data_IF_492392445710
#
_entry.id   IF_492392445710
#
_cell.length_a   1.000
_cell.length_b   1.000
_cell.length_c   1.000
_cell.angle_alpha   90.00
_cell.angle_beta   90.00
_cell.angle_gamma   90.00
#
_symmetry.space_group_name_H-M   'P 1'
#
loop_
_entity.id
_entity.type
_entity.pdbx_description
1 polymer ?
#
# COMPACT_ATOMS: atom_id res chain seq x y z
N UNK A 1 -47.79 -9.20 -17.78
CA UNK A 1 -48.06 -9.66 -17.03
C UNK A 1 -48.79 -8.64 -15.29
N UNK A 2 -49.42 -8.53 -15.12
CA UNK A 2 -50.33 -7.31 -14.46
C UNK A 2 -49.45 -7.44 -12.77
N UNK A 3 -49.00 -6.58 -12.65
CA UNK A 3 -48.10 -6.26 -11.33
C UNK A 3 -49.41 -6.60 -10.46
N UNK A 4 -48.74 -6.84 -9.42
CA UNK A 4 -50.42 -6.84 -8.21
C UNK A 4 -50.26 -5.42 -7.89
N UNK A 5 -51.64 -4.45 -7.67
CA UNK A 5 -51.63 -3.61 -6.51
C UNK A 5 -51.15 -3.96 -5.53
N UNK A 6 -49.93 -3.84 -5.05
CA UNK A 6 -49.19 -3.08 -3.45
C UNK A 6 -49.68 -2.07 -3.16
N UNK A 7 -50.39 -2.59 -1.69
CA UNK A 7 -50.69 -1.70 -0.68
C UNK A 7 -49.39 -0.27 -0.57
N UNK A 8 -49.82 0.91 -0.30
CA UNK A 8 -48.84 1.90 0.29
C UNK A 8 -47.30 1.93 0.73
N UNK A 9 -47.72 1.13 2.16
CA UNK A 9 -46.60 0.65 3.17
C UNK A 9 -46.05 -1.12 2.51
N UNK A 10 -46.12 -1.38 1.18
CA UNK A 10 -45.40 -2.36 0.95
C UNK A 10 -44.70 -2.06 -0.36
N UNK A 11 -44.56 -0.73 -0.78
CA UNK A 11 -43.89 0.09 -1.54
C UNK A 11 -42.91 0.39 -0.94
N UNK A 12 -41.93 -0.10 -0.26
CA UNK A 12 -40.64 0.34 0.34
C UNK A 12 -39.82 0.45 -0.81
N UNK A 13 -39.78 2.05 -1.14
CA UNK A 13 -38.86 2.63 -2.04
C UNK A 13 -37.47 2.78 -1.59
N UNK A 14 -37.16 1.87 -0.82
CA UNK A 14 -35.41 1.57 -0.18
C UNK A 14 -34.84 0.92 -1.25
N UNK A 15 -33.38 1.79 -1.74
CA UNK A 15 -32.57 1.08 -2.50
C UNK A 15 -31.98 -0.39 -2.42
N UNK A 16 -31.88 -1.38 -2.79
CA UNK A 16 -31.20 -2.89 -2.29
C UNK A 16 -29.99 -2.48 -1.47
N UNK A 17 -29.22 -1.25 -1.53
CA UNK A 17 -28.36 -1.16 -0.77
C UNK A 17 -28.66 -0.22 0.62
N UNK A 18 -29.62 -0.16 0.26
CA UNK A 18 -30.08 0.89 1.62
C UNK A 18 -31.03 -0.36 2.28
N UNK A 19 -31.62 -1.24 1.81
CA UNK A 19 -32.34 -2.46 2.31
C UNK A 19 -31.46 -3.79 3.18
N UNK A 20 -30.40 -3.73 2.42
CA UNK A 20 -29.33 -4.18 2.67
C UNK A 20 -28.64 -3.61 4.01
N UNK A 21 -28.42 -2.48 3.85
CA UNK A 21 -27.62 -2.29 5.69
C UNK A 21 -28.92 -2.16 6.47
N UNK A 22 -29.93 -2.03 6.76
CA UNK A 22 -31.16 -1.88 7.82
C UNK A 22 -31.20 -3.71 8.08
N UNK A 23 -31.35 -4.81 6.74
CA UNK A 23 -31.33 -6.06 7.49
C UNK A 23 -29.82 -6.35 8.03
N UNK A 24 -28.80 -6.08 7.97
CA UNK A 24 -27.32 -5.98 8.41
C UNK A 24 -27.74 -5.71 10.12
N UNK A 25 -28.36 -3.95 9.74
CA UNK A 25 -28.19 -3.30 11.15
C UNK A 25 -29.40 -4.25 12.22
N UNK A 26 -30.50 -4.67 11.80
CA UNK A 26 -31.30 -6.00 12.68
C UNK A 26 -30.64 -6.90 12.98
N UNK A 27 -29.83 -7.80 12.44
CA UNK A 27 -29.17 -8.90 12.49
C UNK A 27 -28.07 -8.54 14.12
N UNK A 28 -27.63 -7.17 13.53
CA UNK A 28 -26.55 -7.10 15.07
C UNK A 28 -27.29 -6.87 16.08
N UNK A 29 -28.88 -6.01 16.14
CA UNK A 29 -29.64 -5.82 17.12
C UNK A 29 -30.10 -6.94 17.89
N UNK A 30 -30.38 -7.73 17.25
CA UNK A 30 -31.06 -9.45 17.76
C UNK A 30 -29.76 -10.10 17.86
N UNK A 31 -28.68 -10.13 17.71
CA UNK A 31 -27.43 -10.17 18.36
C UNK A 31 -27.26 -10.01 19.63
N UNK A 32 -27.26 -8.71 20.09
CA UNK A 32 -26.82 -7.86 21.37
C UNK A 32 -28.13 -8.89 22.40
N UNK A 33 -29.10 -8.77 21.70
CA UNK A 33 -30.11 -9.43 22.44
C UNK A 33 -30.09 -11.20 22.45
N UNK A 34 -29.31 -11.39 22.40
CA UNK A 34 -28.87 -13.07 22.34
C UNK A 34 -29.75 -13.84 21.63
N UNK A 35 -30.54 -13.53 21.03
CA UNK A 35 -32.07 -14.01 19.87
C UNK A 35 -30.93 -14.32 18.30
N UNK A 36 -30.49 -15.33 18.64
CA UNK A 36 -28.86 -15.51 17.49
C UNK A 36 -30.18 -16.80 16.20
N UNK A 37 -30.49 -17.05 16.12
CA UNK A 37 -31.13 -17.77 15.37
C UNK A 37 -31.89 -16.38 14.11
N UNK A 38 -32.86 -15.71 14.79
CA UNK A 38 -32.99 -14.35 13.96
C UNK A 38 -31.93 -13.75 13.35
N UNK A 39 -31.24 -13.16 14.25
CA UNK A 39 -29.96 -12.82 13.88
C UNK A 39 -29.36 -13.33 12.64
N UNK A 40 -29.02 -14.11 12.33
CA UNK A 40 -28.34 -15.19 11.49
C UNK A 40 -30.02 -15.15 10.21
N UNK A 41 -31.05 -15.29 10.66
CA UNK A 41 -31.88 -15.05 9.35
C UNK A 41 -31.75 -13.66 8.71
N UNK A 42 -31.15 -12.20 9.58
CA UNK A 42 -31.53 -11.26 8.91
C UNK A 42 -30.09 -11.41 8.10
N UNK A 43 -29.13 -11.95 9.02
CA UNK A 43 -27.94 -11.85 8.01
C UNK A 43 -27.75 -12.23 6.75
N UNK A 44 -28.57 -13.62 6.49
CA UNK A 44 -28.58 -14.41 5.01
C UNK A 44 -29.03 -13.30 4.04
N UNK A 45 -30.70 -12.75 4.51
CA UNK A 45 -31.56 -11.91 3.80
C UNK A 45 -30.43 -10.44 3.32
N UNK A 46 -29.78 -9.69 4.40
CA UNK A 46 -28.44 -9.09 4.04
C UNK A 46 -27.72 -9.49 2.37
N UNK A 47 -27.31 -10.46 3.11
CA UNK A 47 -26.39 -11.64 1.95
C UNK A 47 -27.05 -11.75 0.68
N UNK A 48 -27.93 -11.93 0.46
CA UNK A 48 -29.06 -11.93 -0.64
C UNK A 48 -29.21 -11.38 -1.77
N UNK A 49 -29.39 -9.93 -1.01
CA UNK A 49 -28.61 -8.91 -1.03
C UNK A 49 -27.35 -8.18 -1.88
N UNK A 50 -26.23 -8.78 -1.01
CA UNK A 50 -24.83 -8.46 -1.88
C UNK A 50 -24.00 -9.65 -0.83
N UNK A 51 -23.74 -10.58 -2.06
CA UNK A 51 -23.72 -12.04 -1.34
C UNK A 51 -22.00 -11.64 -0.73
N UNK A 52 -21.27 -10.78 -1.18
CA UNK A 52 -19.67 -10.83 -0.48
C UNK A 52 -19.39 -9.67 0.63
N UNK A 53 -20.50 -8.97 1.36
CA UNK A 53 -20.27 -8.40 2.10
C UNK A 53 -19.98 -8.69 3.94
N UNK A 54 -18.37 -7.70 3.26
CA UNK A 54 -17.11 -8.64 4.42
C UNK A 54 -17.92 -8.35 6.07
N UNK A 55 -18.40 -7.15 6.28
CA UNK A 55 -19.15 -6.61 7.31
C UNK A 55 -20.61 -7.73 8.27
N UNK A 56 -21.40 -7.83 7.09
CA UNK A 56 -22.50 -8.96 7.43
C UNK A 56 -22.06 -10.38 7.71
N UNK A 57 -20.92 -11.01 6.92
CA UNK A 57 -20.25 -12.03 7.05
C UNK A 57 -19.47 -12.26 8.36
N UNK A 58 -18.57 -11.19 8.25
CA UNK A 58 -18.35 -11.24 9.50
C UNK A 58 -19.06 -11.47 11.39
N UNK A 59 -20.14 -10.51 10.58
CA UNK A 59 -21.54 -10.50 12.23
C UNK A 59 -21.94 -11.48 12.33
N UNK A 60 -22.04 -12.77 10.86
CA UNK A 60 -22.87 -13.93 10.71
C UNK A 60 -21.77 -14.82 11.03
N UNK A 61 -20.82 -15.06 11.13
CA UNK A 61 -19.50 -15.80 11.79
C UNK A 61 -19.66 -15.80 13.11
N UNK A 62 -19.33 -14.31 13.43
CA UNK A 62 -19.58 -14.23 15.32
C UNK A 62 -20.54 -14.80 15.60
N UNK A 63 -22.01 -14.83 15.23
CA UNK A 63 -23.43 -15.23 15.74
C UNK A 63 -23.12 -16.67 15.42
N UNK A 64 -23.03 -17.22 14.44
CA UNK A 64 -22.68 -18.88 14.04
C UNK A 64 -21.65 -19.12 15.06
N UNK A 65 -20.92 -18.85 16.10
CA UNK A 65 -19.94 -19.19 16.89
C UNK A 65 -20.81 -19.09 18.00
N UNK A 66 -21.39 -18.50 18.37
CA UNK A 66 -22.68 -18.64 19.62
C UNK A 66 -23.12 -19.87 19.44
N UNK A 67 -23.82 -19.83 18.10
CA UNK A 67 -25.03 -21.13 17.70
C UNK A 67 -24.41 -22.32 17.96
N UNK A 68 -22.62 -22.30 18.17
CA UNK A 68 -21.61 -23.57 17.66
C UNK A 68 -21.58 -24.42 16.36
N UNK A 69 -22.22 -23.28 15.33
CA UNK A 69 -22.28 -23.96 14.10
C UNK A 69 -20.78 -23.54 13.67
N UNK A 70 -19.34 -23.93 14.08
CA UNK A 70 -17.91 -23.66 13.86
C UNK A 70 -17.78 -23.80 12.29
N UNK A 71 -18.31 -24.63 11.82
CA UNK A 71 -18.02 -25.33 10.22
C UNK A 71 -18.30 -23.95 9.48
N UNK A 72 -19.73 -23.24 9.45
CA UNK A 72 -19.99 -22.50 8.68
C UNK A 72 -19.59 -21.20 8.91
N UNK A 73 -19.46 -20.78 10.52
CA UNK A 73 -18.74 -19.65 10.58
C UNK A 73 -16.74 -19.99 10.49
N UNK A 74 -16.48 -20.05 10.33
CA UNK A 74 -15.12 -20.88 9.83
C UNK A 74 -15.14 -20.52 8.06
N UNK A 75 -16.22 -20.83 7.19
CA UNK A 75 -16.27 -20.25 5.97
C UNK A 75 -16.88 -18.93 5.82
N UNK A 76 -17.46 -18.21 6.54
CA UNK A 76 -17.84 -17.05 6.82
C UNK A 76 -16.82 -16.36 7.01
N UNK A 77 -15.97 -16.99 8.36
CA UNK A 77 -14.95 -16.18 8.65
C UNK A 77 -13.44 -16.13 7.08
N UNK A 78 -13.58 -16.79 6.39
CA UNK A 78 -12.19 -16.93 5.32
C UNK A 78 -13.01 -15.80 3.93
N UNK A 79 -14.50 -15.99 3.68
CA UNK A 79 -14.94 -15.20 3.33
C UNK A 79 -14.62 -13.97 3.48
N UNK A 80 -14.92 -13.49 4.64
CA UNK A 80 -14.74 -12.20 5.44
C UNK A 80 -13.65 -11.66 4.98
N UNK A 81 -12.27 -13.18 5.15
CA UNK A 81 -10.81 -12.30 5.26
C UNK A 81 -10.59 -12.20 3.89
N UNK A 82 -11.19 -12.90 2.18
CA UNK A 82 -10.44 -12.31 1.24
C UNK A 82 -10.62 -10.88 0.71
N UNK A 83 -11.98 -10.29 1.92
CA UNK A 83 -11.99 -8.96 1.60
C UNK A 83 -11.55 -8.47 2.82
N UNK A 84 -10.55 -8.24 3.51
CA UNK A 84 -10.03 -8.09 4.49
C UNK A 84 -9.20 -6.26 4.43
N UNK A 85 -9.15 -6.12 3.08
CA UNK A 85 -8.79 -4.75 2.63
C UNK A 85 -9.48 -3.49 2.97
N UNK A 86 -10.57 -3.40 2.85
CA UNK A 86 -11.80 -2.22 2.89
C UNK A 86 -12.20 -2.24 4.24
N UNK A 87 -11.60 -3.46 4.81
CA UNK A 87 -12.30 -3.70 6.01
C UNK A 87 -10.85 -2.97 7.41
N UNK A 88 -9.78 -3.18 7.26
CA UNK A 88 -8.65 -2.46 7.90
C UNK A 88 -8.71 -1.03 7.32
N UNK A 89 -9.08 -0.71 6.22
CA UNK A 89 -9.13 0.88 6.37
C UNK A 89 -10.13 1.65 7.09
N UNK A 90 -11.20 0.95 6.90
CA UNK A 90 -12.35 1.49 8.17
C UNK A 90 -11.80 1.45 9.76
N UNK A 91 -11.02 -0.06 9.61
CA UNK A 91 -10.70 -0.08 11.53
C UNK A 91 -10.05 0.98 11.58
N UNK A 92 -8.60 1.19 10.70
CA UNK A 92 -7.92 2.27 10.69
C UNK A 92 -8.47 3.97 11.18
N UNK A 93 -9.73 4.11 10.70
CA UNK A 93 -9.99 5.27 11.00
C UNK A 93 -11.17 5.36 11.82
N UNK A 94 -11.68 4.05 12.61
CA UNK A 94 -12.41 4.24 13.69
C UNK A 94 -11.24 3.73 14.85
N UNK A 95 -10.23 3.61 14.78
CA UNK A 95 -9.26 3.54 15.53
C UNK A 95 -8.69 4.90 15.94
N UNK A 96 -8.65 5.62 14.88
CA UNK A 96 -7.76 7.16 14.77
C UNK A 96 -8.88 7.75 15.29
N UNK A 97 -10.31 7.72 14.99
CA UNK A 97 -11.50 8.67 15.85
C UNK A 97 -11.67 8.62 17.39
N UNK A 98 -11.34 7.39 18.23
CA UNK A 98 -11.27 6.60 19.17
C UNK A 98 -10.39 7.23 19.70
N UNK A 99 -9.40 7.28 19.12
CA UNK A 99 -7.83 7.45 20.23
C UNK A 99 -7.81 8.80 19.81
N UNK A 100 -7.94 9.65 19.15
CA UNK A 100 -7.49 11.03 18.91
C UNK A 100 -8.19 11.51 19.35
N UNK A 101 -9.73 11.67 19.54
CA UNK A 101 -11.12 12.39 20.06
C UNK A 101 -11.22 11.72 21.36
N UNK A 102 -11.26 10.78 21.57
CA UNK A 102 -12.07 10.31 23.00
C UNK A 102 -10.94 10.33 23.79
N UNK A 103 -9.77 8.90 23.34
CA UNK A 103 -8.93 8.97 24.25
C UNK A 103 -7.99 9.86 24.96
N UNK A 104 -7.58 10.68 24.33
CA UNK A 104 -6.65 12.02 24.09
C UNK A 104 -7.37 12.91 25.48
N UNK A 105 -8.57 13.21 25.41
CA UNK A 105 -9.42 14.01 26.25
C UNK A 105 -9.59 13.39 27.81
N UNK A 106 -9.16 11.72 27.90
CA UNK A 106 -9.47 10.88 29.46
C UNK A 106 -7.91 11.54 29.78
N UNK A 107 -8.22 12.11 31.67
CA UNK A 107 -7.18 11.47 31.76
C UNK A 107 -7.26 10.78 33.10
N UNK A 108 -6.04 9.84 33.38
CA UNK A 108 -5.52 8.62 34.23
C UNK A 108 -7.17 8.64 35.61
N UNK A 109 -7.29 9.89 36.20
CA UNK A 109 -8.41 9.73 37.00
C UNK A 109 -9.73 9.31 36.48
N UNK A 110 -10.33 9.93 35.17
CA UNK A 110 -11.35 9.44 34.74
C UNK A 110 -11.02 8.04 33.78
N UNK A 111 -10.02 7.28 33.62
CA UNK A 111 -9.55 6.46 33.18
C UNK A 111 -8.29 5.79 33.53
N UNK A 112 -8.30 4.74 34.31
CA UNK A 112 -7.39 4.32 35.25
C UNK A 112 -6.74 3.28 34.58
N UNK A 113 -7.79 2.30 33.31
CA UNK A 113 -7.23 1.65 32.47
C UNK A 113 -6.83 2.46 31.42
N UNK A 114 -5.93 3.53 31.23
CA UNK A 114 -5.77 3.89 29.78
C UNK A 114 -4.82 3.34 29.49
N UNK A 115 -3.84 2.83 30.12
CA UNK A 115 -2.52 2.35 29.23
C UNK A 115 -2.52 1.18 28.75
N UNK A 116 -3.16 -0.08 29.55
CA UNK A 116 -3.65 -1.46 29.06
C UNK A 116 -4.37 -1.16 28.06
N UNK A 117 -5.85 -0.15 27.83
CA UNK A 117 -6.65 0.24 26.81
C UNK A 117 -5.88 0.50 25.57
N UNK A 118 -5.01 1.76 25.55
CA UNK A 118 -4.31 2.08 24.17
C UNK A 118 -2.95 0.70 23.72
N UNK A 119 -2.77 -0.07 25.14
CA UNK A 119 -1.56 -1.26 24.07
C UNK A 119 -2.92 -2.06 23.38
N UNK A 120 -3.79 -2.56 23.77
CA UNK A 120 -4.75 -3.48 23.65
C UNK A 120 -5.29 -3.33 22.00
N UNK A 121 -5.50 -1.87 22.07
CA UNK A 121 -6.38 -1.26 20.89
C UNK A 121 -5.54 -0.76 19.87
N UNK A 122 -3.81 -0.78 20.06
CA UNK A 122 -2.80 -1.00 19.33
C UNK A 122 -2.47 -2.19 18.39
N UNK A 123 -2.31 -2.58 19.73
CA UNK A 123 -1.41 -4.38 19.42
C UNK A 123 -2.53 -5.21 18.14
N UNK A 124 -3.68 -5.01 19.14
CA UNK A 124 -4.84 -5.72 17.89
C UNK A 124 -4.94 -5.08 16.72
N UNK A 125 -4.91 -3.94 16.18
CA UNK A 125 -4.40 -2.95 15.40
C UNK A 125 -3.46 -3.78 14.43
N UNK A 126 -2.54 -3.75 15.13
CA UNK A 126 -1.12 -4.21 14.34
C UNK A 126 -1.34 -5.66 13.89
N UNK A 127 -2.03 -6.48 14.85
CA UNK A 127 -2.45 -8.10 14.09
C UNK A 127 -3.58 -7.96 13.37
N UNK A 128 -4.18 -6.77 12.80
CA UNK A 128 -4.80 -7.10 11.96
C UNK A 128 -4.31 -6.39 10.72
N UNK A 129 -3.21 -5.41 10.59
CA UNK A 129 -2.49 -5.01 10.03
C UNK A 129 -1.64 -6.27 9.22
N UNK A 130 -1.38 -7.06 10.37
CA UNK A 130 -0.10 -8.62 10.07
C UNK A 130 -1.00 -9.40 9.03
N UNK A 131 -2.47 -9.59 9.58
CA UNK A 131 -3.38 -10.62 8.99
C UNK A 131 -3.63 -10.05 7.43
N UNK A 132 -3.54 -9.41 7.26
CA UNK A 132 -3.58 -8.79 5.84
C UNK A 132 -2.62 -9.25 4.39
N UNK A 133 -1.15 -9.89 5.56
CA UNK A 133 0.20 -10.49 4.42
C UNK A 133 -0.58 -11.63 4.61
N UNK A 134 -1.06 -11.91 3.99
CA UNK A 134 -1.59 -13.08 3.49
C UNK A 134 -1.21 -14.08 1.79
N UNK A 135 -0.90 -14.96 1.57
CA UNK A 135 -0.72 -15.49 0.57
C UNK A 135 -2.04 -15.24 -0.83
N UNK A 136 -2.07 -15.06 -1.44
CA UNK A 136 -3.25 -14.90 -2.51
C UNK A 136 -2.86 -15.55 -3.64
N UNK A 137 -3.70 -16.90 -3.79
CA UNK A 137 -3.54 -17.68 -4.47
C UNK A 137 -3.81 -17.43 -5.70
N UNK A 138 -4.57 -16.32 -6.12
CA UNK A 138 -4.44 -15.33 -7.60
C UNK A 138 -3.35 -14.90 -8.10
N UNK A 139 -2.11 -14.86 -7.31
CA UNK A 139 -0.59 -14.17 -7.44
C UNK A 139 0.10 -14.94 -8.39
N UNK A 140 -0.67 -16.72 -8.05
CA UNK A 140 0.46 -17.58 -8.48
C UNK A 140 0.09 -17.70 -10.06
N UNK A 141 -0.99 -16.57 -10.77
CA UNK A 141 -1.39 -17.13 -12.29
C UNK A 141 -0.97 -15.39 -12.63
N UNK A 142 -0.72 -14.56 -12.26
CA UNK A 142 -0.43 -13.36 -12.77
C UNK A 142 1.07 -13.16 -12.94
N UNK A 143 1.51 -13.17 -14.08
CA UNK A 143 2.80 -13.38 -14.94
C UNK A 143 3.43 -11.48 -15.32
N UNK A 144 4.42 -11.11 -14.92
CA UNK A 144 5.06 -9.44 -14.87
C UNK A 144 5.33 -8.91 -13.95
N UNK A 145 5.89 -7.62 -13.89
CA UNK A 145 5.94 -6.30 -12.84
C UNK A 145 5.78 -6.14 -12.01
N UNK A 146 3.86 -6.12 -12.44
CA UNK A 146 2.90 -6.41 -11.28
C UNK A 146 2.97 -6.92 -10.38
N UNK A 147 3.80 -8.24 -10.29
CA UNK A 147 3.02 -9.31 -9.59
C UNK A 147 3.51 -9.31 -7.91
N UNK A 148 4.92 -8.50 -8.03
CA UNK A 148 4.96 -8.01 -6.52
C UNK A 148 3.89 -6.94 -5.88
N UNK A 149 3.75 -6.24 -6.89
CA UNK A 149 2.68 -4.79 -6.52
C UNK A 149 1.51 -5.55 -6.42
N UNK A 150 1.17 -6.24 -6.64
CA UNK A 150 -0.09 -6.94 -6.76
C UNK A 150 -0.22 -7.83 -5.32
N UNK A 151 0.59 -8.93 -4.97
CA UNK A 151 0.94 -9.02 -3.85
C UNK A 151 0.92 -8.41 -2.59
N UNK A 152 2.12 -6.92 -2.33
CA UNK A 152 1.98 -6.11 -1.40
C UNK A 152 0.70 -5.32 -1.85
N UNK A 153 -0.23 -5.95 -2.20
CA UNK A 153 -1.57 -4.64 -2.19
C UNK A 153 -1.96 -2.95 -2.54
N UNK A 154 -0.06 -3.13 -3.63
CA UNK A 154 -0.67 -1.56 -4.17
C UNK A 154 -1.44 -1.41 -5.29
N UNK A 155 -1.59 0.12 -5.67
CA UNK A 155 -2.55 0.52 -6.79
C UNK A 155 -1.40 0.20 -8.35
N UNK A 156 -1.97 -0.56 -8.81
CA UNK A 156 -0.81 -0.67 -9.98
C UNK A 156 -1.66 -0.01 -11.03
N UNK A 157 -2.97 0.57 -10.91
CA UNK A 157 -3.62 1.23 -12.22
C UNK A 157 -3.33 2.93 -12.16
N UNK A 158 -2.52 3.38 -11.34
CA UNK A 158 -2.11 4.69 -11.77
C UNK A 158 -1.66 5.55 -13.08
N UNK A 159 -1.05 4.44 -13.97
CA UNK A 159 -1.23 4.62 -15.16
C UNK A 159 -2.25 4.98 -16.69
N UNK A 160 -3.29 4.25 -16.33
CA UNK A 160 -4.96 4.44 -16.76
C UNK A 160 -5.01 5.81 -16.51
N UNK A 161 -5.14 6.25 -15.52
CA UNK A 161 -5.92 8.35 -15.63
C UNK A 161 -5.33 9.17 -16.16
N UNK A 162 -4.60 8.59 -17.15
CA UNK A 162 -4.25 9.71 -18.04
C UNK A 162 -5.07 9.74 -18.87
N UNK A 163 -6.48 11.09 -18.45
CA UNK A 163 -7.64 10.90 -19.23
C UNK A 163 -6.95 12.07 -20.37
N UNK A 164 -6.94 10.54 -21.85
CA UNK A 164 -6.56 11.88 -23.08
C UNK A 164 -7.59 12.68 -23.16
N UNK A 165 -6.25 13.87 -23.45
CA UNK A 165 -6.47 15.02 -23.68
C UNK A 165 -7.90 15.49 -25.01
N UNK A 166 -8.89 15.20 -24.51
CA UNK A 166 -10.08 15.75 -25.77
C UNK A 166 -10.48 17.28 -25.91
N UNK A 167 -10.17 17.86 -27.04
CA UNK A 167 -10.42 19.53 -26.87
C UNK A 167 -12.01 19.15 -27.18
N UNK A 168 -12.29 19.99 -26.25
CA UNK A 168 -14.14 20.52 -26.49
C UNK A 168 -14.72 19.58 -25.38
N UNK A 169 -14.10 19.25 -24.45
CA UNK A 169 -14.88 18.37 -23.00
C UNK A 169 -14.63 19.08 -22.05
N UNK A 170 -15.56 19.51 -20.95
CA UNK A 170 -15.48 20.69 -20.01
C UNK A 170 -14.97 19.80 -19.04
N UNK A 171 -15.44 18.15 -18.71
CA UNK A 171 -14.70 17.71 -18.01
C UNK A 171 -12.95 17.56 -18.00
N UNK A 172 -12.80 17.83 -19.14
CA UNK A 172 -11.22 17.62 -19.15
C UNK A 172 -10.56 18.97 -18.82
N UNK A 173 -11.08 20.09 -18.57
CA UNK A 173 -10.66 21.04 -18.48
C UNK A 173 -10.27 21.36 -16.55
N UNK A 174 -9.16 20.83 -16.03
CA UNK A 174 -8.73 21.51 -14.81
C UNK A 174 -9.00 22.47 -14.29
N UNK A 175 -9.20 23.65 -13.98
CA UNK A 175 -9.42 24.95 -14.10
C UNK A 175 -7.65 24.93 -12.99
N UNK A 176 -6.72 26.03 -13.40
CA UNK A 176 -5.71 26.22 -12.80
C UNK A 176 -6.13 26.57 -11.44
N UNK A 177 -7.04 27.30 -10.90
CA UNK A 177 -7.11 27.87 -9.60
C UNK A 177 -8.23 27.04 -8.59
N UNK A 178 -8.45 25.52 -9.28
CA UNK A 178 -9.48 24.66 -8.77
C UNK A 178 -9.16 24.26 -7.38
N UNK A 179 -8.97 24.38 -5.95
CA UNK A 179 -8.55 23.95 -4.69
C UNK A 179 -8.70 22.27 -4.98
N UNK A 180 -7.36 22.13 -4.07
CA UNK A 180 -7.66 20.36 -4.80
C UNK A 180 -7.46 20.06 -3.38
N UNK A 181 -9.09 19.09 -3.28
CA UNK A 181 -9.43 19.09 -1.88
C UNK A 181 -8.65 17.95 -1.30
N UNK A 182 -8.51 16.78 -1.98
CA UNK A 182 -7.70 15.99 -1.89
C UNK A 182 -6.25 16.24 -0.94
N UNK A 183 -5.80 16.98 -2.09
CA UNK A 183 -4.90 17.99 -0.87
C UNK A 183 -4.35 18.34 -0.06
N UNK A 184 -5.75 19.02 0.11
CA UNK A 184 -5.65 19.78 1.34
C UNK A 184 -6.01 18.98 2.72
N UNK A 185 -7.23 18.10 2.15
CA UNK A 185 -7.70 16.52 3.10
C UNK A 185 -6.27 15.83 3.68
N UNK A 186 -5.61 15.56 2.79
CA UNK A 186 -4.23 14.99 2.82
C UNK A 186 -3.19 15.68 3.85
N UNK A 187 -3.16 16.94 3.53
CA UNK A 187 -2.59 17.90 4.79
C UNK A 187 -2.88 18.44 6.52
N UNK A 188 -4.59 18.46 6.25
CA UNK A 188 -4.84 18.14 7.44
C UNK A 188 -4.91 17.16 7.88
N UNK A 189 -5.17 15.93 7.27
CA UNK A 189 -4.78 14.81 8.62
C UNK A 189 -3.44 14.43 8.72
N UNK A 190 -2.64 15.17 8.20
CA UNK A 190 -1.13 14.70 8.12
C UNK A 190 -0.02 15.83 9.48
N UNK A 191 -1.19 17.29 9.42
CA UNK A 191 -0.82 17.61 10.56
C UNK A 191 -1.40 17.30 11.47
N UNK A 192 -2.33 16.55 11.44
CA UNK A 192 -2.99 15.96 13.13
C UNK A 192 -2.49 15.11 13.52
N UNK A 193 -1.77 14.63 12.78
CA UNK A 193 -1.14 13.01 13.45
C UNK A 193 0.16 13.50 13.40
N UNK A 194 0.76 14.22 13.39
CA UNK A 194 2.01 15.28 13.98
C UNK A 194 1.82 15.79 14.98
N UNK A 195 0.98 16.93 15.27
CA UNK A 195 0.45 17.45 16.24
C UNK A 195 0.20 16.43 17.65
N UNK A 196 -0.51 15.48 17.12
CA UNK A 196 -0.35 14.32 18.32
C UNK A 196 0.93 13.94 18.63
N UNK A 197 1.89 13.41 17.85
CA UNK A 197 2.79 12.86 18.00
C UNK A 197 3.97 13.46 18.60
N UNK A 198 4.06 14.83 18.99
CA UNK A 198 4.42 15.71 19.81
C UNK A 198 4.21 15.52 21.26
N UNK A 199 2.70 15.67 21.24
CA UNK A 199 2.58 14.62 22.43
C UNK A 199 2.55 13.23 23.09
N UNK A 200 2.76 13.15 22.64
CA UNK A 200 2.53 11.12 22.71
C UNK A 200 3.61 11.02 23.37
N UNK A 201 2.47 10.42 24.85
CA UNK A 201 3.89 10.08 25.90
C UNK A 201 3.94 8.27 26.24
N UNK A 202 3.43 7.92 25.25
CA UNK A 202 3.30 6.28 24.94
C UNK A 202 3.74 5.69 23.95
N UNK A 203 5.10 4.77 24.17
CA UNK A 203 5.66 4.15 23.03
C UNK A 203 5.01 3.46 22.04
N UNK A 204 3.71 2.51 22.50
CA UNK A 204 3.59 1.69 21.11
C UNK A 204 2.33 3.03 20.52
N UNK A 205 1.77 3.97 21.13
CA UNK A 205 1.09 4.98 20.69
C UNK A 205 1.90 5.82 19.62
N UNK A 206 3.46 6.07 20.07
CA UNK A 206 4.48 6.50 18.96
C UNK A 206 4.90 6.02 17.48
N UNK A 207 4.77 4.55 17.87
CA UNK A 207 5.05 3.64 17.12
C UNK A 207 4.03 3.66 15.92
N UNK A 208 2.74 3.64 16.12
CA UNK A 208 1.35 3.94 15.44
C UNK A 208 1.25 4.98 14.69
N UNK A 209 1.58 6.27 15.35
CA UNK A 209 1.63 7.83 14.84
C UNK A 209 2.41 7.45 13.68
N UNK A 210 3.81 7.19 13.88
CA UNK A 210 5.01 7.35 13.01
C UNK A 210 4.45 6.12 11.41
N UNK A 211 4.31 4.79 12.08
CA UNK A 211 3.41 4.03 11.16
C UNK A 211 2.60 5.14 9.98
N UNK A 212 1.44 5.27 10.67
CA UNK A 212 0.29 5.42 10.11
C UNK A 212 1.01 7.26 9.02
N UNK A 213 1.89 7.79 9.71
CA UNK A 213 2.54 8.82 8.88
C UNK A 213 3.13 8.77 7.58
N UNK A 214 3.68 7.60 7.97
CA UNK A 214 4.46 6.93 6.46
C UNK A 214 3.64 6.29 5.53
N UNK A 215 2.53 5.57 6.37
CA UNK A 215 1.22 4.81 5.41
C UNK A 215 0.52 6.12 4.88
N UNK A 216 0.09 6.94 5.29
CA UNK A 216 -0.44 8.68 4.62
C UNK A 216 0.66 9.01 3.41
N UNK A 217 1.97 9.26 3.52
CA UNK A 217 2.99 9.27 2.26
C UNK A 217 3.17 8.48 1.14
N UNK A 218 2.88 6.94 1.75
CA UNK A 218 2.23 5.97 0.96
C UNK A 218 1.33 6.18 -0.33
N UNK A 219 0.41 6.75 0.04
CA UNK A 219 -1.26 6.54 -0.55
C UNK A 219 -0.34 7.78 -1.31
N UNK A 220 -0.26 8.70 -1.12
CA UNK A 220 0.28 10.19 -1.64
C UNK A 220 1.48 10.05 -2.79
N UNK A 221 1.75 8.58 -2.92
CA UNK A 221 2.99 8.43 -4.09
C UNK A 221 4.39 9.51 -2.87
N UNK A 222 4.75 10.00 -2.12
CA UNK A 222 6.16 10.29 -1.70
C UNK A 222 6.54 9.25 -0.87
N UNK A 223 7.21 8.60 -2.18
CA UNK A 223 8.04 7.36 -1.64
C UNK A 223 9.11 7.17 -0.59
N UNK A 224 10.05 8.45 -0.83
CA UNK A 224 11.28 8.77 -0.08
C UNK A 224 10.89 9.37 1.51
N UNK A 225 10.11 10.26 1.75
CA UNK A 225 9.15 10.80 3.33
C UNK A 225 8.81 9.39 3.45
N UNK A 226 7.89 8.49 2.99
CA UNK A 226 7.50 7.27 3.48
C UNK A 226 8.90 6.50 3.98
N UNK A 227 9.68 6.20 3.56
CA UNK A 227 10.69 5.55 3.99
C UNK A 227 11.46 6.38 5.56
N UNK A 228 11.41 7.79 5.31
CA UNK A 228 12.00 8.21 5.87
C UNK A 228 11.73 7.98 7.36
N UNK A 229 10.25 8.23 7.68
CA UNK A 229 9.33 7.95 8.49
C UNK A 229 9.14 6.70 9.23
N UNK A 230 8.84 5.44 7.88
CA UNK A 230 9.35 4.02 8.56
C UNK A 230 10.42 3.84 9.35
N UNK A 231 11.64 4.60 8.66
CA UNK A 231 12.72 4.18 9.48
C UNK A 231 12.90 4.53 10.77
N UNK A 232 12.07 5.76 11.19
CA UNK A 232 11.93 6.39 12.74
C UNK A 232 11.05 5.25 13.14
N UNK A 233 10.28 4.80 12.84
CA UNK A 233 9.07 3.91 13.30
C UNK A 233 9.79 2.62 13.55
N UNK A 234 11.00 2.42 12.73
CA UNK A 234 11.52 0.74 13.05
C UNK A 234 12.35 1.34 14.28
N UNK A 235 12.96 2.13 14.87
CA UNK A 235 14.05 2.96 15.89
C UNK A 235 13.26 2.99 16.83
N UNK A 236 11.78 3.41 16.93
CA UNK A 236 10.91 4.24 17.81
C UNK A 236 10.17 2.67 18.58
N UNK A 237 10.09 1.38 17.66
CA UNK A 237 9.45 -0.04 17.77
C UNK A 237 10.59 -0.70 18.55
N UNK A 238 11.79 -0.54 18.35
CA UNK A 238 12.98 -1.75 18.82
C UNK A 238 12.74 -0.70 19.92
N UNK A 239 12.92 0.57 20.63
CA UNK A 239 13.35 0.77 21.68
C UNK A 239 11.82 0.47 22.96
N UNK A 240 10.76 0.30 22.36
CA UNK A 240 9.87 -0.30 22.53
C UNK A 240 9.61 -1.81 22.88
N UNK A 241 10.38 -2.13 21.98
CA UNK A 241 10.49 -3.82 21.62
C UNK A 241 8.84 -4.28 21.36
N UNK A 242 8.28 -3.85 20.10
CA UNK A 242 7.45 -3.86 19.74
C UNK A 242 7.65 -4.26 18.04
N UNK A 243 7.71 -6.05 18.01
CA UNK A 243 7.78 -6.49 16.93
C UNK A 243 7.22 -6.39 15.84
N UNK A 244 6.05 -6.26 16.05
CA UNK A 244 5.18 -6.13 14.96
C UNK A 244 4.78 -5.13 14.57
N UNK A 245 4.82 -3.86 15.39
CA UNK A 245 5.60 -2.56 14.47
C UNK A 245 6.06 -2.09 14.17
N UNK A 246 7.32 -2.94 13.95
CA UNK A 246 8.50 -3.12 13.67
C UNK A 246 8.60 -3.67 11.91
N UNK A 247 7.97 -4.96 12.11
CA UNK A 247 7.82 -5.77 10.84
C UNK A 247 6.86 -4.66 9.83
N UNK A 248 5.55 -4.04 10.80
CA UNK A 248 4.63 -3.46 9.73
C UNK A 248 5.11 -2.41 9.37
N UNK A 249 6.50 -1.57 9.58
CA UNK A 249 7.34 -0.27 8.97
C UNK A 249 8.12 -1.13 8.46
N UNK A 250 8.74 -1.93 8.08
CA UNK A 250 9.23 -2.49 6.90
C UNK A 250 8.79 -3.34 6.05
N UNK A 251 7.49 -3.82 5.88
CA UNK A 251 6.66 -3.73 5.03
C UNK A 251 6.23 -2.51 4.23
N UNK A 252 5.93 -0.93 5.10
CA UNK A 252 6.07 -0.54 3.84
C UNK A 252 7.41 0.34 3.21
N UNK A 253 8.70 0.24 4.27
CA UNK A 253 10.11 -0.11 3.31
C UNK A 253 9.40 -0.37 2.08
N UNK A 254 9.55 -1.98 2.02
CA UNK A 254 9.65 -2.88 0.95
C UNK A 254 8.20 -2.34 -0.42
N UNK A 255 6.89 -2.12 0.62
CA UNK A 255 5.75 -1.17 -0.67
C UNK A 255 6.30 0.05 -1.47
N UNK A 256 7.48 0.84 -0.44
CA UNK A 256 7.89 2.04 -1.24
C UNK A 256 8.40 1.85 -2.21
N UNK A 257 9.77 0.63 -2.14
CA UNK A 257 10.70 0.03 -3.00
C UNK A 257 10.49 -0.82 -4.19
N UNK A 258 9.81 -1.55 -4.00
CA UNK A 258 8.71 -1.88 -5.02
C UNK A 258 8.42 -1.30 -5.87
N UNK A 259 7.04 -0.08 -5.43
CA UNK A 259 6.85 1.14 -6.08
C UNK A 259 7.56 1.85 -6.97
N UNK A 260 9.22 1.85 -6.45
CA UNK A 260 9.91 2.68 -7.45
C UNK A 260 10.72 1.65 -7.88
N UNK A 261 10.76 0.07 -8.08
CA UNK A 261 11.52 -0.69 -9.17
C UNK A 261 12.85 -0.63 -8.36
N UNK A 262 12.97 -0.43 -6.98
CA UNK A 262 14.59 -0.27 -6.21
C UNK A 262 14.79 -1.58 -5.79
N UNK A 263 14.87 -2.53 -6.53
CA UNK A 263 14.76 -4.02 -6.04
C UNK A 263 15.71 -4.38 -5.13
N UNK A 264 17.46 -4.00 -5.24
CA UNK A 264 18.29 -4.15 -4.22
C UNK A 264 17.62 -4.08 -2.95
N UNK A 265 17.37 -2.41 -3.20
CA UNK A 265 16.81 -2.27 -1.37
C UNK A 265 15.60 -2.72 -1.15
N UNK A 266 15.17 -3.03 -1.80
CA UNK A 266 13.75 -3.89 -1.06
C UNK A 266 14.38 -5.14 -0.92
N UNK A 267 15.41 -6.34 -1.43
CA UNK A 267 15.92 -7.13 -0.64
C UNK A 267 16.42 -7.52 0.76
N UNK A 268 17.12 -5.91 0.69
CA UNK A 268 17.94 -5.78 1.94
C UNK A 268 16.69 -5.90 2.91
N UNK A 269 15.59 -4.78 2.75
CA UNK A 269 14.28 -4.74 3.49
C UNK A 269 13.82 -6.06 4.14
N UNK A 270 13.50 -6.82 2.84
CA UNK A 270 12.81 -8.57 3.24
C UNK A 270 14.19 -9.15 4.22
N UNK A 271 15.21 -8.87 3.71
CA UNK A 271 16.61 -9.82 4.39
C UNK A 271 16.22 -9.17 6.31
N UNK A 272 16.02 -7.71 6.25
CA UNK A 272 15.93 -7.24 7.58
C UNK A 272 14.19 -8.05 8.24
N UNK A 273 13.19 -7.99 7.67
CA UNK A 273 12.02 -8.56 8.16
C UNK A 273 12.23 -10.03 8.66
N UNK A 274 13.02 -10.59 7.72
CA UNK A 274 13.00 -12.49 7.83
C UNK A 274 13.49 -12.76 9.60
N UNK A 275 14.37 -12.10 10.42
CA UNK A 275 14.75 -12.46 11.61
C UNK A 275 13.50 -12.06 12.82
N UNK A 276 12.92 -11.10 12.43
CA UNK A 276 11.46 -10.39 13.14
C UNK A 276 10.15 -11.26 13.07
N UNK A 277 9.89 -11.65 11.61
CA UNK A 277 8.91 -12.68 11.63
C UNK A 277 9.03 -14.26 12.09
N UNK A 278 10.46 -14.53 12.09
CA UNK A 278 10.98 -15.93 13.19
C UNK A 278 10.52 -16.07 14.07
N UNK A 279 10.80 -14.50 14.79
CA UNK A 279 10.96 -14.26 16.13
C UNK A 279 9.30 -13.93 16.43
N UNK A 280 8.47 -13.85 15.91
CA UNK A 280 7.02 -13.50 16.06
C UNK A 280 6.33 -15.24 16.14
N UNK A 281 6.69 -16.14 15.41
CA UNK A 281 6.36 -17.66 14.93
C UNK A 281 5.01 -17.51 14.73
N UNK A 282 5.02 -16.90 13.27
CA UNK A 282 3.88 -16.82 12.65
C UNK A 282 4.20 -17.90 11.47
N UNK A 283 3.74 -18.77 11.11
CA UNK A 283 4.08 -19.31 10.27
C UNK A 283 3.73 -19.19 8.37
N UNK A 284 2.52 -18.54 8.77
CA UNK A 284 2.25 -18.02 7.35
C UNK A 284 2.98 -17.02 6.93
N UNK A 285 3.19 -16.10 7.91
CA UNK A 285 3.83 -14.86 7.47
C UNK A 285 5.67 -15.10 7.27
N UNK A 286 5.81 -16.21 7.74
CA UNK A 286 7.26 -16.44 6.96
C UNK A 286 7.23 -17.08 5.62
N UNK A 287 6.15 -17.97 5.39
CA UNK A 287 6.23 -18.28 3.76
C UNK A 287 5.86 -17.05 3.22
N UNK A 288 4.73 -16.22 3.27
CA UNK A 288 4.75 -14.43 3.11
C UNK A 288 5.90 -14.73 2.61
N UNK A 289 6.77 -13.99 3.36
CA UNK A 289 7.74 -13.17 3.16
C UNK A 289 9.22 -13.56 2.38
N UNK A 290 9.07 -14.79 2.98
CA UNK A 290 9.95 -15.93 1.84
C UNK A 290 9.46 -15.82 0.27
N UNK A 291 8.28 -15.68 0.37
CA UNK A 291 7.87 -15.40 -1.40
C UNK A 291 8.18 -14.19 -2.30
N UNK A 292 7.76 -13.25 -1.18
CA UNK A 292 8.17 -12.02 -1.11
C UNK A 292 9.69 -11.34 -1.91
N UNK A 293 10.88 -12.12 -1.49
CA UNK A 293 12.01 -12.69 -0.91
C UNK A 293 12.26 -13.21 -2.89
N UNK A 294 11.52 -14.66 -2.55
CA UNK A 294 11.75 -15.38 -3.77
C UNK A 294 11.12 -14.25 -5.43
N UNK A 295 10.42 -13.60 -5.07
CA UNK A 295 10.01 -12.80 -6.65
C UNK A 295 10.54 -11.93 -6.74
N UNK A 296 11.36 -10.55 -5.62
CA UNK A 296 12.05 -10.14 -6.23
C UNK A 296 13.32 -10.65 -6.62
N UNK A 297 13.83 -11.74 -6.10
CA UNK A 297 15.20 -12.15 -6.77
C UNK A 297 14.79 -12.70 -8.29
N UNK A 298 13.85 -13.19 -8.55
CA UNK A 298 13.03 -13.25 -9.87
C UNK A 298 13.32 -12.14 -11.13
N UNK A 299 12.92 -11.06 -10.06
CA UNK A 299 12.44 -9.59 -10.71
C UNK A 299 14.11 -8.78 -11.24
N UNK A 300 14.74 -9.16 -9.95
CA UNK A 300 16.26 -9.18 -10.41
C UNK A 300 17.22 -9.77 -11.57
N UNK A 301 16.85 -10.99 -11.40
CA UNK A 301 17.36 -12.07 -12.61
C UNK A 301 17.33 -11.67 -13.89
N UNK A 302 15.79 -11.35 -14.14
CA UNK A 302 14.45 -10.89 -15.62
C UNK A 302 15.79 -9.83 -15.44
N UNK A 303 16.01 -8.46 -14.90
CA UNK A 303 16.53 -7.38 -15.26
C UNK A 303 18.20 -7.42 -15.60
N UNK A 304 18.54 -8.44 -15.09
CA UNK A 304 20.29 -8.65 -15.61
C UNK A 304 20.16 -9.26 -16.43
N UNK A 305 19.45 -10.19 -16.60
CA UNK A 305 19.25 -10.94 -18.48
C UNK A 305 18.39 -9.73 -19.52
N UNK A 306 17.63 -9.18 -18.94
CA UNK A 306 17.59 -8.02 -20.13
C UNK A 306 18.77 -6.90 -20.28
N UNK A 307 19.26 -6.36 -19.21
CA UNK A 307 20.16 -5.64 -19.27
C UNK A 307 21.22 -6.43 -20.57
N UNK A 308 21.68 -7.54 -20.12
CA UNK A 308 22.57 -8.22 -21.09
C UNK A 308 22.14 -8.39 -22.13
N UNK A 309 20.82 -8.89 -22.97
CA UNK A 309 20.51 -8.77 -24.03
C UNK A 309 20.60 -7.45 -24.89
N UNK A 310 20.31 -6.19 -24.22
CA UNK A 310 20.66 -4.85 -25.03
C UNK A 310 21.95 -4.69 -25.03
N UNK A 311 22.78 -5.10 -24.60
CA UNK A 311 24.00 -4.83 -24.27
C UNK A 311 24.79 -5.77 -25.51
N UNK A 312 24.20 -6.97 -25.32
CA UNK A 312 24.34 -7.81 -27.21
C UNK A 312 24.08 -7.48 -28.28
N UNK A 313 22.53 -6.80 -28.18
CA UNK A 313 21.82 -6.16 -29.47
C UNK A 313 22.89 -4.96 -29.79
N UNK A 314 23.18 -3.69 -28.93
CA UNK A 314 24.11 -2.80 -29.14
C UNK A 314 25.56 -3.01 -29.32
N UNK A 315 26.19 -4.25 -29.28
CA UNK A 315 26.98 -4.91 -29.81
C UNK A 315 27.51 -5.15 -31.04
N UNK A 316 26.02 -6.09 -31.31
CA UNK A 316 25.81 -6.68 -32.77
C UNK A 316 25.46 -5.51 -33.46
N UNK A 317 24.81 -4.46 -33.50
CA UNK A 317 24.56 -3.49 -34.21
C UNK A 317 25.59 -2.58 -34.33
N UNK A 318 26.92 -2.43 -33.66
CA UNK A 318 27.91 -1.47 -34.13
C UNK A 318 28.93 -2.73 -34.71
N UNK A 319 28.81 -3.95 -34.70
CA UNK A 319 29.74 -4.87 -35.75
C UNK A 319 29.03 -4.52 -36.92
N UNK A 320 27.72 -4.67 -37.38
CA UNK A 320 26.89 -4.46 -38.48
C UNK A 320 27.63 -3.16 -38.99
N UNK A 321 27.63 -1.79 -38.21
CA UNK A 321 28.33 -0.67 -38.99
C UNK A 321 29.98 -0.43 -39.27
N UNK A 322 30.26 -1.25 -38.15
CA UNK A 322 31.82 -1.75 -38.39
C UNK A 322 32.69 -2.32 -39.74
N UNK A 323 30.94 -3.11 -40.41
CA UNK A 323 31.30 -4.06 -41.61
C UNK A 323 31.35 -3.57 -42.58
N UNK A 324 30.33 -2.27 -42.69
CA UNK A 324 30.24 -1.05 -44.06
C UNK A 324 31.40 -0.20 -44.42
N UNK A 325 32.13 -0.03 -43.40
CA UNK A 325 33.13 0.88 -43.86
C UNK A 325 34.80 0.23 -44.13
N UNK A 326 34.54 -1.05 -44.04
CA UNK A 326 35.57 -1.87 -43.85
C UNK A 326 35.96 -2.10 -45.87
N UNK A 327 34.81 -2.15 -46.41
CA UNK A 327 34.41 -2.15 -47.65
C UNK A 327 35.11 -0.92 -48.68
N UNK A 328 34.89 0.32 -48.18
CA UNK A 328 35.13 1.56 -48.76
C UNK A 328 36.84 2.02 -48.94
N UNK A 329 37.88 1.20 -48.04
CA UNK A 329 39.17 1.64 -48.18
C UNK A 329 40.06 0.41 -49.08
N UNK A 330 39.63 0.85 -50.38
CA UNK A 330 41.19 0.02 -51.27
C UNK A 330 40.45 0.76 -52.65
N UNK A 331 40.80 1.77 -52.91
CA UNK A 331 41.33 2.56 -54.22
C UNK A 331 41.77 4.01 -53.83
N UNK A 332 42.76 4.10 -54.22
CA UNK A 332 43.67 5.86 -54.64
C UNK A 332 45.10 5.51 -54.12
N UNK A 333 45.64 5.32 -54.27
CA UNK A 333 47.59 6.05 -54.15
C UNK A 333 47.38 6.63 -55.89
N UNK A 334 47.70 7.72 -55.11
CA UNK A 334 49.15 8.72 -55.58
C UNK A 334 48.51 10.26 -55.34
N UNK A 335 49.99 10.77 -55.08
CA UNK A 335 50.55 12.26 -55.45
C UNK A 335 50.10 13.47 -54.62
N UNK A 336 50.95 14.76 -54.56
CA UNK A 336 50.56 16.14 -54.81
C UNK A 336 51.27 16.68 -53.04
N UNK A 337 52.65 17.12 -53.06
CA UNK A 337 53.14 17.59 -51.92
C UNK A 337 52.62 19.41 -52.48
N UNK A 338 53.12 19.71 -50.86
CA UNK A 338 53.72 21.13 -50.18
C UNK A 338 52.23 21.78 -50.04
N UNK A 339 52.34 22.02 -48.55
CA UNK A 339 52.73 23.45 -48.07
C UNK A 339 52.86 23.60 -46.25
N UNK A 340 54.10 24.44 -46.38
CA UNK A 340 54.10 25.18 -44.98
C UNK A 340 53.03 25.79 -44.49
N UNK A 341 53.17 26.02 -42.71
CA UNK A 341 52.91 26.78 -42.05
C UNK A 341 52.80 26.25 -40.34
N UNK A 342 54.54 26.60 -39.95
CA UNK A 342 54.16 27.32 -38.32
C UNK A 342 53.93 27.13 -37.40
N UNK A 343 53.84 26.43 -36.43
CA UNK A 343 52.53 26.66 -35.40
C UNK A 343 53.91 27.27 -34.43
N UNK A 344 53.72 28.31 -33.74
CA UNK A 344 53.96 28.86 -32.47
C UNK A 344 52.79 29.89 -31.63
N UNK A 345 52.10 29.14 -30.24
CA UNK A 345 51.82 29.93 -29.49
C UNK A 345 52.83 29.72 -28.25
N UNK A 346 53.52 31.07 -28.02
CA UNK A 346 53.84 30.97 -26.82
C UNK A 346 53.25 31.87 -25.34
N UNK A 347 53.41 31.67 -25.04
CA UNK A 347 52.96 32.37 -23.09
C UNK A 347 52.74 33.97 -23.13
N UNK A 348 51.94 34.38 -22.64
CA UNK A 348 52.40 35.77 -21.70
C UNK A 348 51.02 35.64 -20.48
N UNK A 349 51.10 36.18 -19.44
CA UNK A 349 50.67 36.33 -18.29
C UNK A 349 50.10 37.99 -18.46
N UNK A 350 48.76 38.06 -17.20
CA UNK A 350 48.97 38.92 -16.47
C UNK A 350 47.41 39.95 -15.82
N UNK A 351 47.19 39.75 -14.46
CA UNK A 351 46.55 40.77 -14.18
C UNK A 351 45.17 39.96 -13.81
N UNK A 352 44.68 39.81 -12.06
CA UNK A 352 45.22 40.56 -11.18
C UNK A 352 43.56 41.29 -10.89
N UNK A 353 43.38 40.87 -9.34
CA UNK A 353 42.26 41.78 -8.70
C UNK A 353 41.07 41.06 -8.69
N UNK A 354 40.12 40.62 -7.68
CA UNK A 354 40.10 41.09 -5.96
C UNK A 354 38.63 41.10 -5.63
N UNK A 355 37.96 40.65 -5.05
CA UNK A 355 36.77 40.57 -4.17
C UNK A 355 36.47 39.86 -3.01
N UNK A 356 36.94 40.55 -1.76
CA UNK A 356 36.84 39.92 -0.30
C UNK A 356 35.13 39.98 -0.38
#
# INVERSE_FOLDING_TARGET
MVTPALQPWEIVGWSPEQEQIIYRDWGRFFTHRQQLDTAVHYYNKSLELKSKDPKTLYFRSRCKRNIAQTKGALDDGKTAAGNISPITGKLSKYVEEVMGDYVVLKSLRVMPWKVEFINEVYNTLALAHVDSYTLLEDVLQTHGKERLLRLLRMPTDKLKDIVEFVFGDKSTYREADAPNYDQMAYQKFLARLQKRLIFTKYPVEKCYLLHEIARVHLKQSSFEQCCSWARKAIEASEHSNNLLWQLLSIMLIVKAHAALHKLESGKEALKEAMPIVKRLAIPKLCSFIDFCHDLNEQEIALKKSSQSMDSMRKRRSRASISSRNSSQSKNGSENGDSAKATISTARASDGAGDGV
#
